data_IF_073938093590
#
_entry.id   IF_073938093590
#
_cell.length_a   1.000
_cell.length_b   1.000
_cell.length_c   1.000
_cell.angle_alpha   90.00
_cell.angle_beta   90.00
_cell.angle_gamma   90.00
#
_symmetry.space_group_name_H-M   'P 1'
#
loop_
_entity.id
_entity.type
_entity.pdbx_description
1 polymer ?
#
# COMPACT_ATOMS: atom_id res chain seq x y z
N UNK A 1 -10.10 -8.20 4.12
CA UNK A 1 -9.02 -9.24 4.03
C UNK A 1 -8.11 -7.47 3.76
N UNK A 2 -6.64 -7.72 3.29
CA UNK A 2 -6.06 -7.22 3.47
C UNK A 2 -5.83 -6.49 1.20
N UNK A 3 -6.48 -5.46 1.04
CA UNK A 3 -6.49 -5.35 -0.31
C UNK A 3 -5.93 -4.05 -0.60
N UNK A 4 -5.63 -3.89 -2.02
CA UNK A 4 -5.32 -2.88 -2.82
C UNK A 4 -6.64 -2.31 -3.87
N UNK A 5 -7.73 -1.38 -3.42
CA UNK A 5 -8.92 -1.43 -3.67
C UNK A 5 -8.66 0.00 -5.67
N UNK A 6 -7.82 0.44 -5.24
CA UNK A 6 -7.64 1.20 -6.33
C UNK A 6 -6.73 0.99 -7.20
N UNK A 7 -6.20 -0.60 -7.16
CA UNK A 7 -5.52 -1.77 -8.20
C UNK A 7 -5.89 -2.61 -8.49
N UNK A 8 -7.39 -2.97 -9.57
CA UNK A 8 -7.82 -4.20 -9.94
C UNK A 8 -7.17 -5.44 -9.79
N UNK A 9 -6.27 -5.13 -10.53
CA UNK A 9 -4.56 -6.19 -10.58
C UNK A 9 -4.05 -6.51 -9.27
N UNK A 10 -4.19 -5.86 -8.43
CA UNK A 10 -2.97 -6.17 -7.37
C UNK A 10 -3.54 -8.00 -6.89
N UNK A 11 -1.65 -8.39 -6.37
CA UNK A 11 -1.90 -9.82 -5.39
C UNK A 11 -2.16 -9.33 -4.30
N UNK A 12 -3.74 -9.52 -4.09
CA UNK A 12 -3.70 -9.17 -2.61
C UNK A 12 -4.54 -10.60 -1.90
N UNK A 13 -5.59 -9.98 -1.05
CA UNK A 13 -6.62 -11.15 -0.43
C UNK A 13 -7.69 -11.81 -1.03
N UNK A 14 -7.96 -10.94 -1.85
CA UNK A 14 -8.81 -11.85 -3.50
C UNK A 14 -8.01 -13.22 -3.62
N UNK A 15 -6.99 -13.65 -3.81
CA UNK A 15 -6.37 -14.64 -4.05
C UNK A 15 -6.02 -15.90 -2.91
N UNK A 16 -5.37 -15.10 -1.46
CA UNK A 16 -4.65 -15.89 -0.89
C UNK A 16 -5.65 -15.94 0.80
N UNK A 17 -6.95 -14.86 0.34
CA UNK A 17 -7.69 -15.15 1.68
C UNK A 17 -7.18 -13.79 2.92
N UNK A 18 -7.66 -14.13 4.01
CA UNK A 18 -7.21 -13.40 4.91
C UNK A 18 -5.80 -13.75 5.55
N UNK A 19 -4.95 -12.33 5.73
CA UNK A 19 -3.76 -12.47 6.93
C UNK A 19 -4.00 -12.78 7.87
N UNK A 20 -2.88 -13.36 8.89
CA UNK A 20 -3.30 -13.87 10.32
C UNK A 20 -2.52 -12.60 10.28
N UNK A 21 -2.79 -12.00 12.29
CA UNK A 21 -2.65 -11.09 12.90
C UNK A 21 -0.36 -10.90 12.75
N UNK A 22 -0.03 -12.09 12.62
CA UNK A 22 1.56 -12.38 12.85
C UNK A 22 2.37 -11.97 11.43
N UNK A 23 1.64 -12.22 10.25
CA UNK A 23 2.28 -11.69 9.20
C UNK A 23 1.89 -9.96 8.96
N UNK A 24 1.41 -9.65 9.79
CA UNK A 24 1.19 -7.70 9.53
C UNK A 24 2.92 -7.24 10.58
N UNK A 25 3.32 -6.32 10.09
CA UNK A 25 4.50 -6.12 10.45
C UNK A 25 4.40 -4.47 11.26
N UNK A 26 3.41 -3.98 10.79
CA UNK A 26 2.76 -2.35 11.60
C UNK A 26 2.19 -1.74 10.19
N UNK A 27 1.98 -0.18 10.25
CA UNK A 27 1.12 0.63 9.76
C UNK A 27 2.14 1.23 9.01
N UNK A 28 2.13 1.53 7.65
CA UNK A 28 2.60 2.40 7.17
C UNK A 28 2.56 3.91 7.47
N UNK A 29 3.68 5.04 7.96
CA UNK A 29 3.49 5.65 8.30
C UNK A 29 3.57 7.11 6.71
N UNK A 30 3.02 7.79 6.28
CA UNK A 30 3.24 8.67 5.24
C UNK A 30 4.71 9.22 5.26
N UNK A 31 5.35 9.47 4.02
CA UNK A 31 6.25 9.99 3.28
C UNK A 31 6.03 11.43 2.38
N UNK A 32 6.76 11.76 2.46
CA UNK A 32 7.27 13.10 1.28
C UNK A 32 7.50 12.28 0.09
N UNK A 33 6.91 12.46 -0.91
CA UNK A 33 7.48 11.88 -2.49
C UNK A 33 7.14 12.70 -3.96
N UNK A 34 7.97 12.36 -4.49
CA UNK A 34 7.38 12.80 -5.49
C UNK A 34 7.85 12.06 -6.85
N UNK A 35 7.35 12.63 -8.14
CA UNK A 35 7.33 11.42 -9.29
C UNK A 35 8.22 11.89 -10.04
N UNK A 36 8.97 13.06 -10.53
CA UNK A 36 10.14 13.54 -10.71
C UNK A 36 11.26 14.42 -10.69
N UNK A 37 12.40 14.81 -10.39
CA UNK A 37 13.32 15.81 -9.74
C UNK A 37 12.51 17.20 -9.50
N UNK A 38 12.17 17.21 -10.26
CA UNK A 38 11.43 19.04 -10.28
C UNK A 38 9.70 19.04 -9.64
N UNK A 39 9.41 18.04 -9.56
CA UNK A 39 7.90 17.81 -9.00
C UNK A 39 7.85 18.79 -7.75
N UNK A 40 6.45 19.05 -7.06
CA UNK A 40 6.19 19.17 -5.92
C UNK A 40 6.04 18.03 -4.97
N UNK A 41 6.94 18.26 -3.51
CA UNK A 41 6.59 16.64 -2.14
C UNK A 41 5.10 17.05 -2.30
N UNK A 42 4.83 15.66 -2.32
CA UNK A 42 3.26 15.59 -1.86
C UNK A 42 2.99 14.32 -0.79
N UNK A 43 2.57 14.80 0.20
CA UNK A 43 2.46 13.63 1.22
C UNK A 43 1.60 12.34 0.46
N UNK A 44 2.16 11.08 0.41
CA UNK A 44 1.47 9.87 0.48
C UNK A 44 1.47 8.92 1.22
#
# INVERSE_FOLDING_TARGET
LLLNPDHPDSLDGRYFGPLRASAVLGRAIPILTRQTPDAPLTWR
#
